data_IF_407880246150
#
_entry.id   IF_407880246150
#
_cell.length_a   1.000
_cell.length_b   1.000
_cell.length_c   1.000
_cell.angle_alpha   90.00
_cell.angle_beta   90.00
_cell.angle_gamma   90.00
#
_symmetry.space_group_name_H-M   'P 1'
#
loop_
_entity.id
_entity.type
_entity.pdbx_description
1 polymer ?
#
# COMPACT_ATOMS: atom_id res chain seq x y z
N UNK A 1 -15.38 -5.78 -51.83
CA UNK A 1 -16.43 -5.59 -50.60
C UNK A 1 -15.10 -6.27 -49.58
N UNK A 2 -14.52 -4.71 -48.88
CA UNK A 2 -13.32 -4.82 -47.73
C UNK A 2 -14.70 -5.13 -46.31
N UNK A 3 -14.08 -6.39 -46.06
CA UNK A 3 -14.67 -6.47 -44.43
C UNK A 3 -13.51 -6.00 -43.50
N UNK A 4 -14.76 -4.48 -42.65
CA UNK A 4 -13.94 -3.93 -41.46
C UNK A 4 -13.94 -4.99 -40.23
N UNK A 5 -13.08 -5.20 -39.81
CA UNK A 5 -12.50 -6.13 -38.75
C UNK A 5 -12.70 -5.04 -37.45
N UNK A 6 -14.00 -4.89 -36.40
CA UNK A 6 -14.30 -3.88 -35.79
C UNK A 6 -12.95 -4.62 -34.28
N UNK A 7 -12.01 -4.25 -34.27
CA UNK A 7 -10.89 -5.05 -32.85
C UNK A 7 -11.74 -4.20 -31.58
N UNK A 8 -13.11 -4.87 -31.09
CA UNK A 8 -12.95 -4.28 -29.51
C UNK A 8 -11.64 -4.54 -29.09
N UNK A 9 -11.35 -2.90 -27.96
CA UNK A 9 -9.90 -3.04 -27.20
C UNK A 9 -10.73 -2.72 -26.31
N UNK A 10 -10.86 -4.20 -25.59
CA UNK A 10 -10.90 -4.99 -23.59
C UNK A 10 -10.38 -3.44 -23.28
N UNK A 11 -10.70 -3.05 -22.56
CA UNK A 11 -9.71 -2.42 -20.86
C UNK A 11 -9.43 -3.44 -20.27
N UNK A 12 -8.58 -3.86 -19.93
CA UNK A 12 -8.02 -4.66 -18.82
C UNK A 12 -8.25 -3.79 -17.55
N UNK A 13 -9.10 -3.46 -16.59
CA UNK A 13 -8.75 -2.99 -15.31
C UNK A 13 -8.23 -3.59 -14.46
N UNK A 14 -6.67 -3.28 -14.13
CA UNK A 14 -5.95 -4.13 -13.66
C UNK A 14 -6.53 -3.28 -12.14
N UNK A 15 -7.13 -4.32 -11.46
CA UNK A 15 -6.88 -4.00 -9.66
C UNK A 15 -5.25 -4.33 -9.40
N UNK A 16 -5.15 -3.12 -8.68
CA UNK A 16 -4.50 -3.15 -8.23
C UNK A 16 -4.18 -4.23 -6.93
N UNK A 17 -3.76 -5.08 -6.93
CA UNK A 17 -3.66 -6.41 -6.15
C UNK A 17 -2.78 -6.41 -5.04
N UNK A 18 -3.68 -5.89 -3.60
CA UNK A 18 -3.14 -5.36 -2.33
C UNK A 18 -3.19 -6.70 -1.76
N UNK A 19 -2.54 -7.62 -2.65
CA UNK A 19 -2.84 -9.40 -1.02
C UNK A 19 -1.47 -9.73 -0.94
N UNK A 20 -1.51 -9.68 0.02
CA UNK A 20 -0.15 -9.90 1.04
C UNK A 20 -0.41 -10.77 2.43
N UNK A 21 0.73 -11.62 2.53
CA UNK A 21 0.82 -12.52 3.47
C UNK A 21 2.07 -12.48 4.79
N UNK A 22 2.01 -12.43 6.26
CA UNK A 22 3.03 -12.44 6.68
C UNK A 22 2.55 -13.57 7.87
N UNK A 23 3.65 -14.56 7.63
CA UNK A 23 3.77 -15.47 8.75
C UNK A 23 4.94 -15.37 9.62
N UNK A 24 4.53 -15.48 11.24
CA UNK A 24 4.56 -15.63 12.30
C UNK A 24 4.84 -16.51 13.20
N UNK A 25 6.35 -17.04 13.56
CA UNK A 25 7.04 -18.47 14.00
C UNK A 25 6.75 -17.46 15.67
N UNK A 26 6.20 -18.06 16.99
CA UNK A 26 6.20 -18.32 17.44
C UNK A 26 7.57 -19.66 18.14
N UNK A 27 8.47 -19.20 18.21
CA UNK A 27 9.61 -20.03 18.88
C UNK A 27 9.89 -20.54 20.16
N UNK A 28 8.94 -21.77 20.20
CA UNK A 28 8.25 -22.56 21.84
C UNK A 28 7.94 -23.89 21.36
N UNK A 29 8.31 -24.87 22.26
CA UNK A 29 8.15 -26.17 22.70
C UNK A 29 6.77 -26.92 22.66
N UNK A 30 5.75 -27.07 21.86
CA UNK A 30 5.62 -27.05 20.60
C UNK A 30 6.08 -25.56 19.80
N UNK A 31 6.57 -25.47 18.68
CA UNK A 31 6.59 -24.18 18.19
C UNK A 31 5.22 -23.92 17.17
N UNK A 32 5.00 -22.44 17.10
CA UNK A 32 3.65 -22.11 16.43
C UNK A 32 3.60 -21.43 15.37
N UNK A 33 2.82 -21.90 13.78
CA UNK A 33 3.44 -20.70 12.70
C UNK A 33 1.36 -20.03 12.94
N UNK A 34 1.50 -18.52 13.05
CA UNK A 34 0.54 -17.66 12.50
C UNK A 34 0.64 -17.20 11.53
N UNK A 35 -0.57 -16.79 10.46
CA UNK A 35 -0.12 -15.82 9.54
C UNK A 35 -1.78 -14.81 9.37
N UNK A 36 -0.96 -13.42 9.26
CA UNK A 36 -2.10 -12.56 9.34
C UNK A 36 -1.70 -11.41 7.29
N UNK A 37 -2.78 -11.44 7.18
CA UNK A 37 -2.82 -10.69 5.91
C UNK A 37 -3.88 -10.49 5.08
N UNK A 38 -3.90 -9.73 3.92
CA UNK A 38 -5.27 -9.51 3.15
C UNK A 38 -4.92 -9.96 2.24
N UNK A 39 -6.46 -9.94 1.13
CA UNK A 39 -6.88 -10.75 0.20
C UNK A 39 -7.92 -10.36 -0.26
N UNK A 40 -8.40 -9.87 -1.53
CA UNK A 40 -9.42 -9.07 -2.16
C UNK A 40 -10.54 -10.60 -2.04
N UNK A 41 -10.35 -11.64 -1.90
CA UNK A 41 -11.41 -12.68 -2.00
C UNK A 41 -11.70 -13.33 -0.38
N UNK A 42 -10.80 -11.91 0.51
CA UNK A 42 -11.55 -12.47 1.99
C UNK A 42 -12.35 -11.50 2.55
N UNK A 43 -12.84 -11.71 3.71
CA UNK A 43 -13.58 -10.81 4.69
C UNK A 43 -12.93 -10.57 6.11
N UNK A 44 -13.49 -9.64 6.68
CA UNK A 44 -13.25 -9.77 7.93
C UNK A 44 -13.44 -10.29 8.95
N UNK A 45 -14.54 -11.86 9.04
CA UNK A 45 -15.41 -13.06 9.18
C UNK A 45 -14.53 -13.96 9.10
N UNK A 46 -14.85 -15.16 9.37
CA UNK A 46 -13.63 -16.23 9.25
C UNK A 46 -14.30 -16.91 7.70
N UNK A 47 -13.55 -17.10 7.03
CA UNK A 47 -13.68 -17.18 5.75
C UNK A 47 -12.69 -19.31 5.41
N UNK A 48 -13.57 -20.28 4.73
CA UNK A 48 -13.30 -21.26 5.27
C UNK A 48 -11.80 -21.73 4.71
N UNK A 49 -11.95 -21.05 2.93
CA UNK A 49 -11.37 -21.28 1.85
C UNK A 49 -9.80 -20.65 1.91
N UNK A 50 -9.24 -19.78 3.13
CA UNK A 50 -8.39 -18.22 3.24
C UNK A 50 -8.39 -18.48 4.55
N UNK A 51 -8.60 -18.67 5.48
CA UNK A 51 -8.29 -18.91 7.02
C UNK A 51 -8.09 -20.26 7.32
N UNK A 52 -7.45 -20.60 8.26
CA UNK A 52 -6.88 -21.63 9.25
C UNK A 52 -7.63 -21.42 10.80
N UNK A 53 -8.79 -22.14 10.77
CA UNK A 53 -9.14 -22.14 12.27
C UNK A 53 -8.40 -22.97 13.26
N UNK A 54 -8.15 -22.47 14.23
CA UNK A 54 -6.71 -23.16 15.06
C UNK A 54 -8.11 -24.56 16.02
N UNK A 55 -7.31 -25.59 16.25
CA UNK A 55 -7.52 -26.69 16.83
C UNK A 55 -8.71 -26.15 18.41
N UNK A 56 -9.43 -26.80 19.27
CA UNK A 56 -9.22 -26.39 20.30
C UNK A 56 -8.27 -26.45 21.28
N UNK A 57 -8.20 -25.10 22.47
CA UNK A 57 -7.31 -24.77 23.48
C UNK A 57 -6.48 -25.51 24.28
N UNK A 58 -5.14 -25.68 23.78
CA UNK A 58 -4.79 -27.25 24.70
C UNK A 58 -4.48 -26.64 26.33
N UNK A 59 -5.42 -27.57 26.82
CA UNK A 59 -5.65 -27.94 28.19
C UNK A 59 -3.98 -27.55 29.25
N UNK A 60 -2.62 -27.75 28.61
CA UNK A 60 -1.19 -27.47 28.74
C UNK A 60 -0.69 -27.08 27.82
N UNK A 61 0.49 -26.52 28.17
CA UNK A 61 1.34 -25.54 27.28
C UNK A 61 1.31 -23.76 26.82
N UNK A 62 1.82 -23.48 26.36
CA UNK A 62 1.13 -22.37 25.27
C UNK A 62 0.29 -22.64 24.49
N UNK A 63 -0.71 -21.70 23.52
CA UNK A 63 -1.20 -21.65 23.08
C UNK A 63 -1.87 -20.33 22.45
N UNK A 64 -1.15 -20.25 21.18
CA UNK A 64 -1.38 -18.94 20.44
C UNK A 64 -2.74 -19.43 19.66
N UNK A 65 -3.09 -18.11 19.43
CA UNK A 65 -4.01 -17.89 18.29
C UNK A 65 -5.20 -16.54 18.27
N UNK A 66 -5.51 -16.10 17.19
CA UNK A 66 -6.31 -14.65 16.87
C UNK A 66 -7.75 -15.31 16.91
N UNK A 67 -8.39 -14.20 18.33
CA UNK A 67 -9.65 -14.54 18.62
C UNK A 67 -10.40 -13.94 17.49
N UNK A 68 -11.32 -15.03 16.83
CA UNK A 68 -12.56 -14.63 16.04
C UNK A 68 -13.94 -14.74 16.33
N UNK A 69 -15.16 -13.53 16.56
CA UNK A 69 -16.30 -14.02 16.34
C UNK A 69 -17.30 -13.73 14.91
N UNK A 70 -17.90 -14.80 14.75
CA UNK A 70 -18.42 -14.90 13.39
C UNK A 70 -19.89 -15.72 13.55
N UNK A 71 -21.07 -15.25 13.58
CA UNK A 71 -22.18 -15.71 13.95
C UNK A 71 -22.93 -16.66 12.62
N UNK A 72 -21.93 -16.75 11.87
CA UNK A 72 -22.22 -17.86 10.79
C UNK A 72 -21.38 -19.31 11.20
N UNK A 73 -20.49 -19.07 12.38
CA UNK A 73 -19.53 -20.21 12.18
C UNK A 73 -19.05 -19.71 13.64
N UNK A 74 -20.26 -20.05 14.57
CA UNK A 74 -19.92 -19.99 15.98
C UNK A 74 -19.20 -20.43 16.96
N UNK A 75 -19.02 -22.03 16.39
CA UNK A 75 -18.09 -23.21 17.42
C UNK A 75 -16.60 -22.43 16.69
N UNK A 76 -16.16 -21.63 15.96
CA UNK A 76 -15.08 -21.37 15.21
C UNK A 76 -15.07 -19.77 16.10
N UNK A 77 -13.61 -19.76 17.03
CA UNK A 77 -13.86 -18.86 17.82
C UNK A 77 -12.30 -18.31 18.09
N UNK A 78 -11.49 -19.27 17.02
CA UNK A 78 -9.88 -19.08 17.60
C UNK A 78 -8.93 -19.61 16.06
N UNK A 79 -8.20 -18.55 15.36
CA UNK A 79 -7.62 -18.78 14.23
C UNK A 79 -6.15 -18.47 14.11
N UNK A 80 -5.04 -19.57 13.42
CA UNK A 80 -3.80 -20.02 13.11
C UNK A 80 -3.66 -19.18 11.85
N UNK A 81 -4.97 -18.73 10.87
CA UNK A 81 -4.46 -17.57 9.58
C UNK A 81 -5.73 -16.79 9.20
N UNK A 82 -5.72 -15.43 10.13
CA UNK A 82 -6.70 -14.39 10.22
C UNK A 82 -6.24 -13.41 8.49
N UNK A 83 -6.56 -13.81 7.55
CA UNK A 83 -6.83 -13.19 6.35
C UNK A 83 -7.79 -12.12 5.82
N UNK A 84 -7.60 -10.98 5.68
CA UNK A 84 -9.13 -9.79 5.64
C UNK A 84 -9.19 -9.65 4.67
N UNK A 85 -10.41 -8.92 4.51
CA UNK A 85 -10.55 -7.91 2.82
C UNK A 85 -9.85 -6.73 2.97
N UNK A 86 -9.03 -5.79 2.17
CA UNK A 86 -8.02 -4.96 1.54
C UNK A 86 -8.43 -3.93 2.50
N UNK A 87 -7.61 -3.23 3.17
CA UNK A 87 -7.95 -2.08 3.78
C UNK A 87 -7.03 -1.08 4.02
N UNK A 88 -6.88 0.21 3.94
CA UNK A 88 -5.87 0.94 4.27
C UNK A 88 -5.37 0.89 6.00
N UNK A 89 -6.27 0.38 6.71
CA UNK A 89 -5.39 -0.11 8.11
C UNK A 89 -6.65 -1.21 8.71
N UNK A 90 -5.75 -2.48 9.73
CA UNK A 90 -6.24 -3.34 9.96
C UNK A 90 -5.59 -3.66 11.46
N UNK A 91 -6.10 -4.16 12.18
CA UNK A 91 -5.43 -4.66 13.32
C UNK A 91 -5.81 -6.00 13.84
N UNK A 92 -4.82 -6.52 14.52
CA UNK A 92 -4.63 -8.49 14.74
C UNK A 92 -4.31 -7.84 16.25
N UNK A 93 -5.44 -9.10 16.55
CA UNK A 93 -5.05 -9.88 17.92
C UNK A 93 -4.77 -10.95 18.53
N UNK A 94 -3.33 -10.83 18.79
CA UNK A 94 -3.16 -12.19 19.22
C UNK A 94 -2.86 -12.67 20.61
N UNK A 95 -3.47 -13.69 20.62
CA UNK A 95 -3.08 -13.83 22.70
C UNK A 95 -2.65 -15.28 22.77
N UNK A 96 -1.78 -15.42 23.66
CA UNK A 96 -0.96 -15.82 23.87
C UNK A 96 -1.23 -17.12 25.49
N UNK A 97 -1.98 -17.92 24.79
CA UNK A 97 -2.49 -18.54 26.34
C UNK A 97 -1.38 -18.80 26.94
N UNK A 98 -1.65 -19.74 28.54
CA UNK A 98 -1.27 -20.19 29.25
C UNK A 98 0.74 -19.68 28.92
N UNK A 99 0.32 -18.57 29.01
CA UNK A 99 2.32 -18.21 28.62
C UNK A 99 2.69 -17.19 30.08
N UNK A 100 3.50 -18.12 30.88
CA UNK A 100 4.55 -18.14 31.91
C UNK A 100 6.05 -17.30 31.58
N UNK A 101 6.44 -17.60 30.30
CA UNK A 101 7.90 -16.86 30.51
C UNK A 101 8.03 -16.23 29.17
N UNK A 102 9.18 -15.66 28.85
CA UNK A 102 9.16 -15.04 27.64
C UNK A 102 9.05 -15.67 26.20
N UNK A 103 8.24 -15.19 25.20
CA UNK A 103 8.33 -15.89 23.77
C UNK A 103 8.83 -15.11 22.76
N UNK A 104 9.27 -15.58 22.36
CA UNK A 104 10.21 -15.07 21.00
C UNK A 104 9.58 -15.31 19.59
N UNK A 105 8.57 -14.14 19.16
CA UNK A 105 8.26 -14.01 17.45
C UNK A 105 9.31 -13.88 16.43
N UNK A 106 9.05 -14.91 15.57
CA UNK A 106 9.91 -14.00 14.60
C UNK A 106 9.28 -13.92 12.95
N UNK A 107 9.53 -13.47 11.99
CA UNK A 107 9.24 -13.38 10.75
C UNK A 107 10.69 -12.86 9.85
N UNK A 108 10.05 -13.01 8.34
CA UNK A 108 11.07 -12.65 7.61
C UNK A 108 10.51 -11.37 7.17
N UNK A 109 12.03 -10.11 6.96
CA UNK A 109 11.96 -9.00 7.21
C UNK A 109 11.35 -8.42 5.39
N UNK A 110 11.46 -9.49 4.98
CA UNK A 110 11.45 -9.49 3.39
C UNK A 110 10.31 -9.53 2.86
N UNK A 111 9.37 -10.33 3.81
CA UNK A 111 7.76 -10.56 3.83
C UNK A 111 7.04 -9.66 4.40
N UNK A 112 7.41 -8.75 4.77
CA UNK A 112 6.37 -7.04 5.24
C UNK A 112 6.33 -6.71 4.14
N UNK A 113 4.66 -6.52 3.92
CA UNK A 113 4.22 -5.78 3.04
C UNK A 113 4.45 -4.09 2.81
N UNK A 114 4.26 -3.73 2.02
CA UNK A 114 4.14 -1.73 1.68
C UNK A 114 3.56 -1.77 2.69
N UNK A 115 3.82 -0.40 3.04
CA UNK A 115 3.34 -0.07 4.29
C UNK A 115 3.96 0.37 5.70
N UNK A 116 3.13 0.55 6.68
CA UNK A 116 3.98 0.12 8.28
C UNK A 116 3.16 -0.61 8.41
N UNK A 117 3.80 -1.86 9.34
CA UNK A 117 3.53 -3.09 9.99
C UNK A 117 3.75 -2.58 11.55
N UNK A 118 3.44 -2.57 12.75
CA UNK A 118 3.88 -2.36 14.35
C UNK A 118 3.13 -3.37 14.76
N UNK A 119 4.31 -4.46 15.92
CA UNK A 119 3.85 -5.18 16.60
C UNK A 119 3.91 -4.39 18.57
N UNK A 120 3.01 -4.57 18.87
CA UNK A 120 2.95 -4.20 20.27
C UNK A 120 3.42 -2.25 20.33
N UNK A 121 3.25 -1.71 18.97
CA UNK A 121 3.94 -0.51 18.80
C UNK A 121 4.29 -0.14 18.21
N UNK A 122 5.55 -1.41 18.36
CA UNK A 122 6.70 -1.17 17.59
C UNK A 122 7.39 -1.54 16.30
N UNK A 123 7.63 -0.37 15.31
CA UNK A 123 7.50 -1.06 13.37
C UNK A 123 8.79 -1.91 13.55
N UNK A 124 8.14 -3.11 12.87
CA UNK A 124 8.71 -4.24 12.35
C UNK A 124 9.52 -4.42 11.83
N UNK A 125 9.53 -3.61 11.10
CA UNK A 125 10.80 -3.21 9.94
C UNK A 125 11.75 -2.47 10.75
N UNK A 126 12.16 -2.22 11.92
CA UNK A 126 13.26 -1.71 12.54
C UNK A 126 13.61 -3.08 13.42
N UNK A 127 12.93 -3.76 13.49
CA UNK A 127 13.28 -5.22 14.66
C UNK A 127 14.01 -6.18 14.01
N UNK A 128 14.80 -6.05 13.22
CA UNK A 128 14.98 -7.06 12.10
C UNK A 128 14.76 -8.40 12.37
N UNK A 129 13.21 -8.71 12.18
CA UNK A 129 12.34 -10.40 12.30
C UNK A 129 12.05 -10.46 13.45
N UNK A 130 12.73 -9.95 14.36
CA UNK A 130 12.21 -10.72 15.88
C UNK A 130 11.45 -9.64 16.71
N UNK A 131 10.22 -10.16 17.94
CA UNK A 131 10.15 -9.65 19.31
C UNK A 131 10.61 -10.42 19.86
N UNK A 132 10.40 -10.21 21.36
CA UNK A 132 10.84 -10.82 22.62
C UNK A 132 9.20 -10.22 22.74
N UNK A 133 7.76 -10.97 23.46
CA UNK A 133 7.25 -10.56 24.30
C UNK A 133 7.28 -11.35 25.78
N UNK A 134 7.13 -10.18 26.64
CA UNK A 134 7.53 -10.58 28.38
C UNK A 134 6.75 -11.29 29.00
N UNK A 135 7.25 -12.01 30.16
CA UNK A 135 6.45 -13.36 30.53
C UNK A 135 4.70 -12.65 31.02
N UNK A 136 4.11 -12.94 30.97
CA UNK A 136 2.56 -12.71 31.14
C UNK A 136 2.06 -11.52 30.54
N UNK A 137 2.78 -11.33 29.40
CA UNK A 137 2.48 -10.41 28.15
C UNK A 137 1.59 -11.35 26.93
N UNK A 138 0.06 -12.03 27.42
CA UNK A 138 -0.37 -12.52 26.87
C UNK A 138 -1.21 -11.78 25.46
N UNK A 139 -1.27 -10.41 25.50
CA UNK A 139 -1.94 -10.33 24.49
C UNK A 139 -0.91 -9.29 23.61
N UNK A 140 -0.14 -9.92 21.97
CA UNK A 140 0.41 -8.99 20.99
C UNK A 140 -0.41 -8.82 20.16
N UNK A 141 -0.51 -7.31 19.58
CA UNK A 141 -1.02 -6.48 19.20
C UNK A 141 -0.57 -6.08 17.63
N UNK A 142 -0.94 -6.63 16.59
CA UNK A 142 -0.26 -6.17 14.84
C UNK A 142 -1.25 -5.09 14.54
N UNK A 143 -0.66 -3.94 14.52
CA UNK A 143 -1.55 -3.07 13.61
C UNK A 143 -0.37 -2.92 12.09
N UNK A 144 -1.39 -2.84 10.91
CA UNK A 144 -1.34 -2.21 9.79
C UNK A 144 -1.88 -0.94 9.41
N UNK A 145 -0.86 -0.11 8.82
CA UNK A 145 -1.20 1.41 7.79
C UNK A 145 -0.76 1.12 6.79
N UNK A 146 -1.43 0.98 5.36
CA UNK A 146 -1.23 1.34 4.29
C UNK A 146 -0.44 2.27 4.31
N UNK A 147 1.05 2.85 4.11
CA UNK A 147 1.37 4.13 3.53
C UNK A 147 0.34 4.93 3.59
N UNK A 148 0.46 6.22 3.44
CA UNK A 148 -0.82 6.76 2.95
C UNK A 148 -0.22 7.23 1.47
N UNK A 149 -0.64 7.15 0.37
CA UNK A 149 -0.52 7.91 -0.93
C UNK A 149 0.27 9.17 -0.47
N UNK A 150 1.35 9.40 -0.29
CA UNK A 150 2.12 10.95 -0.09
C UNK A 150 1.24 11.58 -0.47
N UNK A 151 0.48 12.90 0.54
CA UNK A 151 0.08 13.78 0.14
C UNK A 151 1.20 14.65 -1.32
N UNK A 152 0.79 14.74 -1.84
CA UNK A 152 1.35 15.57 -2.96
C UNK A 152 1.25 16.88 -2.55
N UNK A 153 2.24 17.59 -2.21
CA UNK A 153 2.68 18.87 -2.96
C UNK A 153 2.78 19.07 -4.64
N UNK A 154 2.24 20.38 -5.02
CA UNK A 154 2.05 20.70 -6.08
C UNK A 154 3.25 20.95 -6.28
N UNK A 155 4.02 20.68 -7.41
CA UNK A 155 5.54 21.09 -8.68
C UNK A 155 4.91 22.13 -9.07
N UNK A 156 5.89 23.37 -9.04
CA UNK A 156 5.44 24.85 -9.78
C UNK A 156 6.05 24.52 -10.79
N UNK A 157 5.68 24.77 -11.99
CA UNK A 157 6.53 24.68 -13.51
C UNK A 157 6.44 26.44 -13.66
N UNK A 158 7.25 26.66 -13.82
CA UNK A 158 7.30 28.16 -14.29
C UNK A 158 8.30 27.73 -15.37
N UNK A 159 7.70 29.23 -16.68
CA UNK A 159 7.74 28.66 -18.04
C UNK A 159 8.11 30.25 -18.63
N UNK A 160 8.69 30.75 -19.63
CA UNK A 160 8.43 32.17 -20.48
C UNK A 160 8.01 31.83 -21.68
N UNK A 161 7.28 32.90 -21.95
CA UNK A 161 6.26 33.14 -23.16
C UNK A 161 7.33 33.89 -24.19
N UNK A 162 7.88 33.85 -25.16
CA UNK A 162 8.51 35.04 -25.37
C UNK A 162 7.44 36.09 -26.67
N UNK A 163 6.04 35.35 -26.74
CA UNK A 163 5.04 35.76 -27.55
C UNK A 163 3.87 36.05 -27.19
N UNK A 164 2.74 36.62 -27.30
CA UNK A 164 1.21 36.30 -27.17
C UNK A 164 0.88 35.26 -27.74
N UNK A 165 0.61 34.20 -27.52
CA UNK A 165 -0.10 32.91 -27.51
C UNK A 165 -1.45 32.84 -27.35
N UNK A 166 -2.23 32.14 -28.69
CA UNK A 166 -4.07 31.26 -28.69
C UNK A 166 -4.10 30.31 -27.53
N UNK A 167 -2.89 29.52 -27.99
CA UNK A 167 -2.80 28.19 -27.38
C UNK A 167 -1.77 27.48 -27.16
N UNK A 168 -1.60 27.69 -25.87
CA UNK A 168 -0.72 26.97 -24.53
C UNK A 168 -0.88 25.62 -24.00
N UNK A 169 -0.26 24.96 -24.12
CA UNK A 169 -0.49 23.17 -23.36
C UNK A 169 0.62 23.14 -22.55
N UNK A 170 0.80 22.45 -21.57
CA UNK A 170 2.26 21.73 -21.26
C UNK A 170 1.88 20.35 -20.91
N UNK A 171 3.16 19.90 -21.69
CA UNK A 171 3.36 18.41 -21.80
C UNK A 171 3.88 17.98 -20.24
N UNK A 172 3.60 17.10 -20.08
CA UNK A 172 4.48 16.49 -18.98
C UNK A 172 4.32 15.16 -18.84
N UNK A 173 5.98 14.72 -18.84
CA UNK A 173 6.18 12.87 -18.83
C UNK A 173 7.14 12.73 -17.87
N UNK A 174 7.45 11.71 -17.64
CA UNK A 174 8.38 11.41 -16.35
C UNK A 174 9.64 10.63 -16.91
N UNK A 175 11.13 10.56 -16.38
CA UNK A 175 12.00 10.05 -16.36
C UNK A 175 12.00 9.16 -17.55
N UNK A 176 11.16 8.33 -17.59
CA UNK A 176 11.44 7.12 -18.92
C UNK A 176 10.06 7.95 -19.97
N UNK A 177 10.10 9.49 -20.19
CA UNK A 177 8.95 9.60 -21.38
C UNK A 177 7.89 9.43 -21.62
N UNK A 178 7.04 8.66 -20.40
CA UNK A 178 6.13 8.28 -20.35
C UNK A 178 5.53 9.41 -20.23
N UNK A 179 3.86 9.82 -21.38
CA UNK A 179 3.05 10.73 -21.22
C UNK A 179 1.57 10.51 -20.18
N UNK A 180 2.36 11.94 -18.47
CA UNK A 180 1.69 11.96 -17.48
C UNK A 180 0.89 12.75 -17.47
N UNK A 181 0.65 14.01 -18.34
CA UNK A 181 -0.56 14.98 -18.21
C UNK A 181 -0.12 15.99 -19.30
N UNK A 182 -0.89 16.30 -20.16
CA UNK A 182 -1.30 17.29 -20.75
C UNK A 182 -2.16 18.72 -20.42
N UNK A 183 -1.86 19.67 -19.73
CA UNK A 183 -2.44 20.64 -19.24
C UNK A 183 -2.72 22.26 -20.22
N UNK A 184 -4.17 22.41 -20.42
CA UNK A 184 -4.77 23.17 -21.23
C UNK A 184 -4.68 24.28 -20.86
N UNK A 185 -3.78 25.94 -20.84
CA UNK A 185 -4.00 27.02 -20.35
C UNK A 185 -4.74 27.66 -21.52
N UNK A 186 -4.98 27.23 -22.81
CA UNK A 186 -5.37 28.47 -23.35
C UNK A 186 -4.73 29.60 -23.55
N UNK A 187 -5.34 31.14 -23.65
CA UNK A 187 -4.79 32.23 -24.14
C UNK A 187 -3.60 32.76 -23.26
N UNK A 188 -2.56 33.59 -23.47
CA UNK A 188 -1.88 33.33 -22.42
C UNK A 188 -1.00 34.65 -23.24
N UNK A 189 -0.31 36.09 -21.90
CA UNK A 189 0.38 37.28 -22.67
C UNK A 189 1.66 36.53 -22.75
N UNK A 190 2.67 37.05 -23.63
CA UNK A 190 4.27 37.16 -23.47
C UNK A 190 4.79 37.75 -21.90
N UNK A 191 5.69 36.60 -21.50
CA UNK A 191 6.72 36.90 -20.11
C UNK A 191 6.59 35.69 -19.32
N UNK A 192 6.37 35.97 -17.85
CA UNK A 192 6.74 34.94 -17.09
C UNK A 192 5.83 34.18 -16.51
N UNK A 193 5.51 32.84 -16.66
CA UNK A 193 4.11 32.16 -15.64
C UNK A 193 4.90 30.90 -14.78
N UNK A 194 3.59 30.85 -14.11
CA UNK A 194 3.85 29.31 -12.99
C UNK A 194 2.45 28.59 -13.07
N UNK A 195 2.23 27.50 -12.86
CA UNK A 195 1.18 26.97 -13.08
C UNK A 195 1.65 25.62 -11.11
N UNK A 196 0.73 25.45 -10.78
CA UNK A 196 0.89 24.13 -9.54
C UNK A 196 0.53 22.50 -10.39
N UNK A 197 1.30 21.90 -10.49
CA UNK A 197 1.06 20.67 -10.74
C UNK A 197 1.24 19.46 -9.78
N UNK A 198 0.03 18.37 -9.88
CA UNK A 198 0.35 16.82 -9.30
C UNK A 198 0.37 16.10 -10.04
N UNK A 199 0.54 14.97 -9.73
CA UNK A 199 0.47 13.26 -10.22
C UNK A 199 -0.72 12.87 -9.83
N UNK A 200 -0.77 12.49 -11.02
CA UNK A 200 -2.45 11.87 -11.38
C UNK A 200 -2.34 10.48 -10.38
N UNK A 201 -0.92 9.33 -10.69
CA UNK A 201 -1.08 8.15 -10.22
C UNK A 201 0.23 7.73 -8.50
N UNK A 202 0.11 6.99 -8.04
CA UNK A 202 0.33 6.99 -6.80
C UNK A 202 1.78 5.98 -7.16
N UNK A 203 2.65 6.38 -6.58
CA UNK A 203 3.69 5.98 -6.55
C UNK A 203 5.60 6.38 -7.01
N UNK A 204 5.32 7.64 -7.50
CA UNK A 204 6.34 8.39 -7.83
C UNK A 204 6.59 10.11 -7.26
N UNK A 205 6.17 9.83 -5.85
CA UNK A 205 6.33 10.75 -4.84
C UNK A 205 8.24 10.52 -4.32
N UNK A 206 9.02 11.61 -5.01
CA UNK A 206 10.19 11.44 -4.99
C UNK A 206 11.10 11.62 -6.13
N UNK A 207 10.09 11.37 -7.70
CA UNK A 207 10.73 11.39 -8.61
C UNK A 207 10.89 12.88 -9.62
N UNK A 208 11.70 13.01 -10.68
CA UNK A 208 11.02 13.83 -10.94
C UNK A 208 10.60 14.16 -12.81
N UNK A 209 10.07 15.37 -13.30
CA UNK A 209 9.24 15.22 -14.29
C UNK A 209 10.06 15.89 -15.34
N UNK A 210 9.75 15.80 -16.52
CA UNK A 210 10.20 17.20 -17.96
C UNK A 210 8.81 17.54 -18.09
N UNK A 211 8.80 18.61 -18.65
CA UNK A 211 8.02 19.42 -19.11
C UNK A 211 8.26 20.11 -20.42
N UNK A 212 7.07 20.14 -21.60
CA UNK A 212 7.41 21.47 -22.45
C UNK A 212 6.33 22.01 -22.52
N UNK A 213 6.28 23.25 -22.64
CA UNK A 213 5.52 24.35 -23.34
C UNK A 213 5.43 24.68 -24.93
N UNK A 214 3.95 24.34 -24.78
CA UNK A 214 3.67 24.31 -26.38
C UNK A 214 2.50 25.61 -26.54
N UNK A 215 3.63 26.84 -27.28
CA UNK A 215 2.42 27.50 -27.63
C UNK A 215 2.11 27.56 -29.25
N UNK A 216 0.58 27.85 -29.77
CA UNK A 216 0.48 27.39 -31.26
C UNK A 216 1.18 26.81 -31.66
N UNK A 217 1.40 25.79 -31.20
CA UNK A 217 2.04 24.29 -32.23
C UNK A 217 3.64 24.40 -32.05
N UNK A 218 4.14 25.17 -31.44
CA UNK A 218 5.65 25.24 -31.25
C UNK A 218 6.08 25.26 -30.06
N UNK A 219 6.83 24.20 -29.11
CA UNK A 219 7.56 24.04 -28.26
C UNK A 219 8.51 25.44 -28.03
N UNK A 220 8.30 25.96 -26.85
CA UNK A 220 8.65 27.54 -27.12
C UNK A 220 9.83 27.65 -25.02
N UNK A 221 9.52 26.57 -24.50
CA UNK A 221 9.92 26.42 -22.87
C UNK A 221 10.35 24.78 -22.64
N UNK A 222 11.06 24.10 -21.89
CA UNK A 222 11.07 23.34 -21.15
C UNK A 222 11.73 23.12 -20.32
N UNK A 223 11.51 22.00 -19.17
CA UNK A 223 12.28 21.77 -18.03
C UNK A 223 12.18 20.61 -16.91
N UNK A 224 12.77 20.45 -16.02
CA UNK A 224 12.87 19.62 -15.05
C UNK A 224 12.06 20.37 -13.82
N UNK A 225 11.17 19.57 -13.01
CA UNK A 225 10.62 19.71 -11.65
C UNK A 225 10.39 18.30 -10.89
N UNK A 226 10.47 18.78 -9.82
CA UNK A 226 10.49 17.67 -9.10
C UNK A 226 9.00 18.64 -7.82
N UNK A 227 7.54 17.44 -8.11
CA UNK A 227 6.84 17.94 -7.00
C UNK A 227 6.99 17.37 -5.77
N UNK A 228 7.76 18.38 -4.67
CA UNK A 228 8.25 18.38 -3.59
C UNK A 228 7.95 16.97 -2.96
N UNK A 229 8.49 16.03 -2.89
CA UNK A 229 8.72 14.80 -1.42
C UNK A 229 9.23 14.71 -0.89
N UNK A 230 8.34 15.29 0.46
CA UNK A 230 8.65 15.22 1.61
C UNK A 230 9.00 16.84 2.62
N UNK A 231 8.28 17.11 3.48
CA UNK A 231 9.12 17.37 5.12
C UNK A 231 9.26 16.44 5.50
#
# INVERSE_FOLDING_TARGET
MRRLICVTTIFAFFLLINAWQLSLKISEKPSFTLAIGMKDSATDLFDPRIDRAAPPILPTGIFPYMPIWDKKYPYIRSLWWDIRSPKDSATWKIIIHNMKDSVTITWPNDSLPKGKLTINNYDMRKLAGKFVAPPNDTIIIIKYFKKPLGSFLPGNIKFSLPDDAKNVSIVIVDEGGNLQDRVELGSLKAGEHSISWQPKKTGDSGKFYYFAVIADGKQVDSGRFSPAGKK
#
